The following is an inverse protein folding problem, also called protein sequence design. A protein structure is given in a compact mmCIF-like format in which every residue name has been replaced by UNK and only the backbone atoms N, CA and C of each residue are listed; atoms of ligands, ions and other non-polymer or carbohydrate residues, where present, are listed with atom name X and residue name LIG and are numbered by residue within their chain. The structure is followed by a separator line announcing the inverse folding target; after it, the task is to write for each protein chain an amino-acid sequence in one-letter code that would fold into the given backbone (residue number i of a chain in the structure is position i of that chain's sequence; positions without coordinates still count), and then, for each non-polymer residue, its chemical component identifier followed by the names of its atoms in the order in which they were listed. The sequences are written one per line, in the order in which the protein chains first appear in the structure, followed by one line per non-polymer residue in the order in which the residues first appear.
data_IF_646272217400
#
_entry.id   IF_646272217400
#
_cell.length_a   1.000
_cell.length_b   1.000
_cell.length_c   1.000
_cell.angle_alpha   90.00
_cell.angle_beta   90.00
_cell.angle_gamma   90.00
#
_symmetry.space_group_name_H-M   'P 1'
#
loop_
_entity.id
_entity.type
_entity.pdbx_description
1 polymer ?
#
# COMPACT_ATOMS: atom_id res chain seq x y z
N UNK A 1 1.86 1.94 -18.77
CA UNK A 1 2.37 2.31 -17.68
C UNK A 1 2.29 3.01 -16.34
N UNK A 2 3.15 3.18 -15.17
CA UNK A 2 3.01 3.93 -13.99
C UNK A 2 3.67 4.89 -13.69
N UNK A 3 3.58 5.63 -13.13
CA UNK A 3 4.40 6.63 -12.56
C UNK A 3 5.05 6.20 -11.27
N UNK A 4 6.02 6.83 -10.59
CA UNK A 4 6.35 5.75 -9.05
C UNK A 4 5.14 6.41 -8.26
N UNK A 5 4.55 7.62 -8.52
CA UNK A 5 3.65 8.14 -7.71
C UNK A 5 2.25 7.64 -7.62
N UNK A 6 2.01 7.02 -9.17
CA UNK A 6 0.78 6.11 -9.35
C UNK A 6 0.87 4.28 -8.72
N UNK A 7 2.54 4.17 -8.59
CA UNK A 7 2.21 2.69 -8.43
C UNK A 7 2.44 2.49 -6.57
N UNK A 8 2.84 4.02 -6.42
CA UNK A 8 3.37 4.33 -4.87
C UNK A 8 1.72 4.49 -4.53
N UNK A 9 0.80 5.13 -4.98
CA UNK A 9 -0.30 5.28 -4.24
C UNK A 9 -1.41 3.90 -4.50
N UNK A 10 -1.43 3.26 -5.89
CA UNK A 10 -1.91 2.36 -5.56
C UNK A 10 -1.30 1.16 -4.78
N UNK A 11 -0.34 0.52 -4.51
CA UNK A 11 0.18 -0.26 -3.30
C UNK A 11 -0.83 0.54 -2.04
N UNK A 12 -0.16 1.69 -1.35
CA UNK A 12 -0.68 2.36 -0.29
C UNK A 12 -2.34 1.84 -0.44
N UNK A 13 -3.00 1.77 -1.35
CA UNK A 13 -4.55 1.80 -1.35
C UNK A 13 -5.14 0.59 -1.36
N UNK A 14 -4.39 -0.85 -2.12
CA UNK A 14 -4.05 -2.00 -1.48
C UNK A 14 -3.62 -2.22 -0.13
N UNK A 15 -2.69 -1.69 0.62
CA UNK A 15 -2.20 -1.80 2.20
C UNK A 15 -3.76 -2.00 2.67
N UNK A 16 -4.84 -0.74 2.95
CA UNK A 16 -5.92 -0.58 3.42
C UNK A 16 -7.17 -1.58 3.08
N UNK A 17 -6.85 -2.53 2.17
CA UNK A 17 -8.12 -3.98 2.33
C UNK A 17 -7.15 -4.75 2.81
N UNK A 18 -6.24 -4.82 3.59
CA UNK A 18 -5.46 -6.05 4.30
C UNK A 18 -4.15 -6.76 3.52
N UNK A 19 -4.02 -6.43 1.82
CA UNK A 19 -3.47 -6.34 1.28
C UNK A 19 -2.27 -5.79 0.61
N UNK A 20 -0.90 -6.18 1.86
CA UNK A 20 0.40 -5.89 2.10
C UNK A 20 1.03 -5.93 0.95
N UNK A 21 1.09 -5.36 -0.43
CA UNK A 21 1.85 -6.06 -1.42
C UNK A 21 2.80 -5.26 -2.02
N UNK A 22 3.90 -5.88 -3.09
CA UNK A 22 4.89 -5.20 -3.02
C UNK A 22 4.50 -3.99 -4.19
N UNK A 23 5.89 -3.28 -4.71
CA UNK A 23 5.80 -2.15 -5.55
C UNK A 23 5.24 -2.81 -6.55
N UNK A 24 6.08 -3.60 -7.19
CA UNK A 24 5.63 -3.79 -8.77
C UNK A 24 4.18 -4.54 -8.85
N UNK A 25 3.38 -4.85 -7.75
CA UNK A 25 2.06 -5.35 -7.87
C UNK A 25 0.84 -3.98 -8.11
N UNK A 26 1.68 -2.84 -7.17
CA UNK A 26 1.50 -1.46 -7.26
C UNK A 26 1.27 -1.17 -8.78
N UNK A 27 2.69 -1.16 -9.69
CA UNK A 27 2.86 -1.02 -11.26
C UNK A 27 0.98 -1.61 -11.63
N UNK A 28 0.94 -3.05 -11.29
CA UNK A 28 -0.52 -3.28 -11.70
C UNK A 28 -1.75 -2.92 -11.58
N UNK A 29 -1.77 -2.81 -10.28
CA UNK A 29 -2.98 -2.28 -9.89
C UNK A 29 -3.10 -0.89 -10.79
N UNK A 30 -1.78 0.29 -10.42
CA UNK A 30 -1.55 1.47 -10.85
C UNK A 30 -2.50 1.47 -12.63
N UNK A 31 -1.85 0.63 -13.24
CA UNK A 31 -2.35 0.15 -14.70
C UNK A 31 -4.06 0.29 -14.69
N UNK A 32 -4.44 -0.68 -13.98
CA UNK A 32 -5.44 -1.42 -14.23
C UNK A 32 -6.37 -0.13 -13.84
N UNK A 33 -5.44 0.65 -13.01
CA UNK A 33 -6.65 1.97 -12.25
C UNK A 33 -6.79 2.78 -13.47
N UNK A 34 -5.91 2.98 -13.98
CA UNK A 34 -5.90 3.99 -15.16
C UNK A 34 -6.93 3.50 -16.70
N UNK A 35 -6.75 1.81 -17.09
CA UNK A 35 -7.48 1.43 -17.74
C UNK A 35 -9.31 1.43 -17.22
N UNK A 36 -9.54 1.66 -15.91
CA UNK A 36 -10.45 1.82 -15.91
C UNK A 36 -11.53 2.83 -15.92
N UNK A 37 -10.56 4.05 -15.33
CA UNK A 37 -10.61 5.61 -15.98
C UNK A 37 -10.66 5.77 -17.03
N UNK A 38 -9.86 5.34 -18.16
CA UNK A 38 -9.78 5.42 -19.64
C UNK A 38 -11.27 4.74 -20.20
N UNK A 39 -12.05 4.40 -19.47
CA UNK A 39 -13.24 3.04 -19.93
C UNK A 39 -12.77 1.94 -20.85
N UNK A 40 -11.10 1.74 -20.74
CA UNK A 40 -10.94 0.69 -21.66
C UNK A 40 -11.15 -0.68 -21.01
N UNK A 41 -11.35 -0.24 -19.89
CA UNK A 41 -12.12 -1.74 -18.88
C UNK A 41 -13.35 -1.43 -18.90
N UNK A 42 -14.27 -2.03 -18.78
CA UNK A 42 -15.63 -1.58 -18.11
C UNK A 42 -16.09 -1.72 -16.46
N UNK A 43 -16.91 -1.77 -16.23
CA UNK A 43 -17.77 -2.45 -14.44
C UNK A 43 -18.07 -3.83 -14.55
N UNK A 44 -18.28 -4.34 -15.79
CA UNK A 44 -18.50 -5.60 -15.99
C UNK A 44 -17.77 -6.50 -16.05
N UNK A 45 -16.54 -6.14 -16.48
CA UNK A 45 -15.46 -6.97 -16.94
C UNK A 45 -14.49 -7.67 -15.27
N UNK A 46 -14.21 -8.39 -15.44
CA UNK A 46 -13.31 -8.88 -14.64
C UNK A 46 -12.05 -9.11 -14.56
N UNK A 47 -11.22 -8.03 -13.98
CA UNK A 47 -9.84 -8.23 -13.91
C UNK A 47 -9.27 -9.15 -12.55
N UNK A 48 -7.70 -9.33 -13.29
CA UNK A 48 -7.11 -10.43 -12.34
C UNK A 48 -5.36 -9.78 -12.10
N UNK A 49 -5.39 -9.22 -11.23
CA UNK A 49 -4.03 -8.73 -10.79
C UNK A 49 -3.25 -9.47 -10.07
N UNK A 50 -1.99 -10.41 -10.37
CA UNK A 50 -1.20 -11.19 -10.07
C UNK A 50 -0.17 -10.47 -8.79
N UNK A 51 -0.06 -10.31 -7.81
CA UNK A 51 0.32 -10.42 -6.32
C UNK A 51 1.82 -11.07 -6.30
N UNK A 52 2.86 -10.73 -7.18
CA UNK A 52 4.32 -11.55 -7.51
C UNK A 52 4.81 -11.50 -5.78
N UNK A 53 5.26 -10.80 -4.84
CA UNK A 53 5.52 -10.60 -4.06
C UNK A 53 4.58 -9.85 -2.91
N UNK A 54 5.36 -10.45 -1.69
CA UNK A 54 4.72 -9.31 -0.32
C UNK A 54 5.30 -8.51 0.34
N UNK A 55 4.87 -7.16 0.68
CA UNK A 55 5.67 -5.97 0.76
C UNK A 55 6.87 -5.99 2.11
N UNK A 56 6.65 -7.16 2.35
CA UNK A 56 7.94 -7.01 3.94
C UNK A 56 8.81 -6.92 3.03
N UNK A 57 8.74 -7.44 1.67
CA UNK A 57 10.66 -7.71 0.89
C UNK A 57 10.97 -6.36 0.64
N UNK A 58 10.05 -5.29 0.34
CA UNK A 58 9.81 -3.95 0.77
C UNK A 58 9.99 -2.74 1.71
N UNK A 59 10.65 -3.31 2.47
CA UNK A 59 10.48 -2.62 3.91
C UNK A 59 10.39 -0.98 3.59
N UNK A 60 11.78 -0.74 3.05
CA UNK A 60 12.19 0.41 2.73
C UNK A 60 11.03 1.31 2.20
N UNK A 61 10.78 0.64 1.20
CA UNK A 61 9.92 0.97 0.40
C UNK A 61 8.35 2.09 0.66
N UNK A 62 7.78 0.89 1.11
CA UNK A 62 6.90 0.98 2.31
C UNK A 62 6.87 2.00 3.39
N UNK A 63 7.70 1.60 4.05
CA UNK A 63 8.08 2.71 5.40
C UNK A 63 8.20 3.80 4.84
N UNK A 64 8.90 3.79 4.37
CA UNK A 64 9.19 5.75 3.13
C UNK A 64 8.12 6.17 2.89
N UNK A 65 6.98 5.81 1.96
CA UNK A 65 5.90 6.27 1.56
C UNK A 65 5.01 6.23 2.89
N UNK A 66 5.03 5.78 3.58
CA UNK A 66 3.97 5.84 4.92
C UNK A 66 4.55 7.41 5.57
N UNK A 67 6.29 7.08 5.91
CA UNK A 67 6.46 8.33 6.75
C UNK A 67 6.61 9.80 6.01
N UNK A 68 6.66 10.16 4.64
CA UNK A 68 6.48 10.84 3.67
C UNK A 68 8.29 11.07 3.28
N UNK A 69 8.90 10.10 3.59
CA UNK A 69 10.39 10.20 3.24
C UNK A 69 10.96 9.91 2.02
N UNK A 70 10.08 8.87 1.10
CA UNK A 70 10.39 8.90 -0.63
C UNK A 70 10.35 10.23 -1.39
N UNK A 71 11.79 10.78 -2.13
CA UNK A 71 11.92 11.95 -2.74
C UNK A 71 10.75 12.28 -3.70
N UNK A 72 10.48 13.72 -4.18
CA UNK A 72 9.12 13.54 -4.52
C UNK A 72 8.26 12.93 -4.80
N UNK A 73 7.51 12.37 -3.84
CA UNK A 73 6.37 11.89 -3.65
C UNK A 73 5.26 12.52 -2.38
N UNK A 74 4.84 13.08 -2.84
CA UNK A 74 3.62 12.93 -1.73
C UNK A 74 2.72 12.17 -1.29
N UNK A 75 2.85 11.32 -0.23
CA UNK A 75 2.69 10.59 0.29
C UNK A 75 0.57 10.83 0.52
N UNK A 76 0.00 10.88 0.12
CA UNK A 76 -1.47 11.34 0.12
C UNK A 76 -2.23 9.99 0.55
N UNK A 77 -1.86 8.51 0.72
CA UNK A 77 -2.71 7.63 1.53
C UNK A 77 -1.66 6.99 2.86
N UNK A 78 -0.99 7.87 3.55
CA UNK A 78 -0.18 7.66 4.59
C UNK A 78 -0.43 7.13 5.70
N UNK A 79 -0.14 6.22 6.03
CA UNK A 79 -0.31 5.21 7.20
C UNK A 79 0.57 5.43 8.67
N UNK A 80 1.01 6.23 9.35
CA UNK A 80 2.38 6.34 9.94
C UNK A 80 2.43 5.04 10.53
N UNK A 81 3.31 4.35 10.25
CA UNK A 81 3.49 3.04 11.42
C UNK A 81 4.38 3.54 12.64
N UNK A 82 4.03 2.63 14.06
CA UNK A 82 3.85 3.04 14.98
C UNK A 82 5.16 1.71 15.33
N UNK A 83 6.37 2.55 15.95
CA UNK A 83 7.28 1.78 16.20
C UNK A 83 7.21 1.49 17.62
N UNK A 84 7.48 0.47 18.27
CA UNK A 84 7.46 -0.38 19.35
C UNK A 84 8.18 -1.27 19.97
N UNK A 85 8.63 -1.43 21.18
CA UNK A 85 9.89 -2.24 21.76
C UNK A 85 9.24 -3.91 21.57
N UNK A 86 10.52 -4.62 21.31
CA UNK A 86 9.90 -6.19 21.07
C UNK A 86 9.50 -6.66 22.74
N UNK A 87 7.90 -6.30 23.08
CA UNK A 87 7.90 -6.18 24.64
C UNK A 87 6.59 -6.57 23.96
N UNK A 88 5.98 -7.83 24.55
CA UNK A 88 4.44 -8.23 24.00
C UNK A 88 3.31 -7.11 24.75
N UNK A 89 3.84 -6.90 25.83
CA UNK A 89 2.80 -6.09 27.20
C UNK A 89 2.62 -4.80 26.29
N UNK A 90 3.94 -4.42 25.87
CA UNK A 90 3.59 -2.85 24.92
C UNK A 90 2.78 -3.11 24.21
N UNK A 91 3.40 -3.74 22.64
CA UNK A 91 2.34 -4.34 21.50
C UNK A 91 0.96 -4.92 22.13
N UNK A 92 0.66 -5.33 22.62
CA UNK A 92 -0.67 -5.80 22.87
C UNK A 92 -1.80 -4.13 23.51
N UNK A 93 -0.98 -3.80 24.48
CA UNK A 93 -1.72 -2.33 24.98
C UNK A 93 -1.46 -1.61 23.35
N UNK A 94 -0.64 -1.55 22.78
CA UNK A 94 -0.68 -0.47 21.40
C UNK A 94 -2.14 -1.04 20.82
N UNK A 95 -2.46 -2.61 20.28
CA UNK A 95 -3.05 -2.83 19.71
C UNK A 95 -4.88 -2.75 20.73
N UNK A 96 -5.02 -2.59 21.72
CA UNK A 96 -6.22 -2.59 22.05
C UNK A 96 -6.41 -1.45 22.15
N UNK A 97 -5.41 -0.66 22.69
CA UNK A 97 -5.43 1.48 22.29
C UNK A 97 -6.16 1.48 20.56
N UNK A 98 -5.53 1.27 20.11
CA UNK A 98 -5.74 1.47 18.70
C UNK A 98 -7.40 0.82 17.86
N UNK A 99 -7.17 -0.26 18.70
CA UNK A 99 -8.96 -1.15 18.04
C UNK A 99 -9.52 -0.70 18.86
N UNK A 100 -9.93 -0.10 20.19
CA UNK A 100 -11.12 -0.16 21.56
C UNK A 100 -11.39 -1.41 22.00
N UNK A 101 -10.40 -2.30 22.15
CA UNK A 101 -10.48 -3.39 22.65
C UNK A 101 -10.28 -3.31 23.58
#
# INVERSE_FOLDING_TARGET
QATERELADAAAKADRTGMYNCPHTGVALAVLIKLRNSGQISGSERAVVISTANGLKFTDFKLGYHRGLLPELSSTLSNVPIELSNDYDAVRKQVDELTGL
#
